data_IF_672226369558
#
_entry.id   IF_672226369558
#
_cell.length_a   1.000
_cell.length_b   1.000
_cell.length_c   1.000
_cell.angle_alpha   90.00
_cell.angle_beta   90.00
_cell.angle_gamma   90.00
#
_symmetry.space_group_name_H-M   'P 1'
#
loop_
_entity.id
_entity.type
_entity.pdbx_description
1 polymer ?
#
# COMPACT_ATOMS: atom_id res chain seq x y z
N UNK A 1 40.17 -43.77 -7.73
CA UNK A 1 39.61 -43.30 -8.51
C UNK A 1 37.81 -43.61 -9.09
N UNK A 2 37.15 -42.41 -8.22
CA UNK A 2 35.80 -41.95 -8.17
C UNK A 2 35.65 -40.99 -8.65
N UNK A 3 34.63 -40.44 -9.93
CA UNK A 3 34.36 -39.34 -10.40
C UNK A 3 33.35 -38.79 -9.60
N UNK A 4 33.30 -37.86 -9.67
CA UNK A 4 32.02 -36.93 -8.82
C UNK A 4 31.36 -36.69 -10.16
N UNK A 5 29.62 -36.45 -10.51
CA UNK A 5 29.14 -35.88 -11.41
C UNK A 5 28.63 -34.80 -10.78
N UNK A 6 28.97 -33.52 -11.25
CA UNK A 6 28.48 -32.14 -11.42
C UNK A 6 27.07 -32.52 -11.83
N UNK A 7 25.75 -32.48 -11.27
CA UNK A 7 24.59 -32.19 -11.39
C UNK A 7 24.34 -30.35 -10.80
N UNK A 8 24.42 -29.43 -11.10
CA UNK A 8 24.35 -28.20 -10.71
C UNK A 8 23.23 -27.25 -12.08
N UNK A 9 22.12 -27.14 -11.43
CA UNK A 9 21.18 -25.84 -12.13
C UNK A 9 20.21 -25.75 -13.18
N UNK A 10 19.15 -26.56 -12.73
CA UNK A 10 17.85 -26.39 -13.81
C UNK A 10 17.16 -25.39 -13.40
N UNK A 11 17.14 -25.41 -12.02
CA UNK A 11 16.12 -25.00 -10.89
C UNK A 11 15.69 -23.18 -11.21
N UNK A 12 16.86 -22.77 -11.43
CA UNK A 12 16.29 -21.02 -11.57
C UNK A 12 16.13 -20.34 -12.72
N UNK A 13 16.17 -21.26 -13.63
CA UNK A 13 15.97 -20.63 -14.98
C UNK A 13 13.88 -20.90 -15.09
N UNK A 14 13.90 -22.24 -14.34
CA UNK A 14 12.46 -22.16 -14.93
C UNK A 14 11.72 -20.96 -13.81
N UNK A 15 12.26 -20.73 -12.91
CA UNK A 15 11.16 -20.18 -11.39
C UNK A 15 10.99 -18.32 -12.40
N UNK A 16 12.26 -18.01 -12.80
CA UNK A 16 12.44 -16.86 -14.10
C UNK A 16 11.42 -16.08 -14.79
N UNK A 17 11.08 -17.25 -15.64
CA UNK A 17 10.83 -17.97 -16.73
C UNK A 17 9.00 -17.82 -16.66
N UNK A 18 8.48 -18.63 -15.41
CA UNK A 18 6.84 -18.08 -14.83
C UNK A 18 6.57 -16.94 -14.40
N UNK A 19 7.67 -16.07 -13.50
CA UNK A 19 7.54 -15.00 -12.80
C UNK A 19 6.88 -13.85 -14.29
N UNK A 20 7.77 -14.05 -15.23
CA UNK A 20 7.60 -12.80 -16.65
C UNK A 20 6.82 -13.42 -17.21
N UNK A 21 5.98 -14.70 -17.66
CA UNK A 21 5.23 -14.99 -18.18
C UNK A 21 3.64 -14.73 -17.23
N UNK A 22 3.87 -14.78 -16.09
CA UNK A 22 2.41 -14.13 -15.14
C UNK A 22 2.59 -12.26 -15.63
N UNK A 23 3.32 -11.70 -15.40
CA UNK A 23 3.30 -10.22 -16.00
C UNK A 23 2.86 -9.75 -17.21
N UNK A 24 3.70 -10.85 -18.15
CA UNK A 24 3.03 -10.60 -19.53
C UNK A 24 1.77 -11.06 -19.57
N UNK A 25 0.78 -12.26 -19.04
CA UNK A 25 -0.63 -12.14 -19.00
C UNK A 25 -1.24 -11.64 -18.38
N UNK A 26 -0.81 -10.76 -17.61
CA UNK A 26 -1.44 -9.94 -16.69
C UNK A 26 -1.53 -8.08 -17.21
N UNK A 27 -0.43 -7.86 -18.15
CA UNK A 27 -0.59 -7.52 -19.54
C UNK A 27 -1.34 -7.63 -20.31
N UNK A 28 -1.40 -8.62 -21.16
CA UNK A 28 -2.44 -8.85 -22.44
C UNK A 28 -3.93 -8.61 -21.88
N UNK A 29 -4.57 -9.13 -20.86
CA UNK A 29 -5.96 -8.72 -20.39
C UNK A 29 -5.99 -7.32 -20.32
N UNK A 30 -5.60 -6.61 -19.74
CA UNK A 30 -5.92 -5.25 -19.39
C UNK A 30 -5.90 -4.25 -21.23
N UNK A 31 -5.42 -4.91 -21.91
CA UNK A 31 -5.19 -4.29 -23.38
C UNK A 31 -6.46 -3.86 -24.13
N UNK A 32 -7.26 -5.35 -23.52
CA UNK A 32 -8.48 -5.49 -24.48
C UNK A 32 -9.95 -5.08 -24.54
N UNK A 33 -10.36 -4.01 -23.48
CA UNK A 33 -11.69 -3.97 -23.34
C UNK A 33 -12.02 -1.75 -23.92
N UNK A 34 -12.59 -2.26 -24.80
CA UNK A 34 -12.31 -0.24 -25.11
C UNK A 34 -14.17 -0.55 -24.94
N UNK A 35 -14.57 0.71 -24.27
CA UNK A 35 -15.97 1.21 -24.41
C UNK A 35 -17.39 0.86 -24.54
N UNK A 36 -18.02 1.31 -23.16
CA UNK A 36 -19.43 1.52 -23.56
C UNK A 36 -19.63 3.02 -22.47
N UNK A 37 -19.06 3.38 -23.38
CA UNK A 37 -19.74 5.03 -22.92
C UNK A 37 -21.40 5.39 -22.53
N UNK A 38 -21.48 5.58 -21.39
CA UNK A 38 -22.67 6.20 -20.59
C UNK A 38 -22.22 7.64 -19.98
N UNK A 39 -22.83 8.60 -19.95
CA UNK A 39 -21.98 9.63 -19.58
C UNK A 39 -21.66 9.91 -17.85
N UNK A 40 -20.69 9.13 -17.00
CA UNK A 40 -20.72 9.47 -16.19
C UNK A 40 -19.34 10.41 -16.00
N UNK A 41 -19.72 11.60 -14.85
CA UNK A 41 -18.75 12.25 -15.08
C UNK A 41 -17.40 11.32 -14.37
N UNK A 42 -16.21 11.46 -15.24
CA UNK A 42 -14.81 10.69 -14.60
C UNK A 42 -14.97 11.31 -13.78
N UNK A 43 -15.24 10.13 -12.55
CA UNK A 43 -14.86 10.36 -10.98
C UNK A 43 -13.04 9.67 -11.21
N UNK A 44 -12.40 10.53 -10.65
CA UNK A 44 -10.98 10.29 -10.79
C UNK A 44 -10.47 9.80 -9.64
N UNK A 45 -10.42 9.02 -9.26
CA UNK A 45 -9.71 8.65 -7.94
C UNK A 45 -8.25 8.66 -7.57
N UNK A 46 -8.06 8.66 -6.36
CA UNK A 46 -6.29 8.54 -5.60
C UNK A 46 -6.18 7.37 -5.11
N UNK A 47 -5.08 6.62 -4.83
CA UNK A 47 -4.50 5.61 -4.58
C UNK A 47 -3.57 5.82 -3.68
N UNK A 48 -3.33 6.00 -2.61
CA UNK A 48 -2.11 6.02 -1.74
C UNK A 48 -2.00 4.98 -1.37
N UNK A 49 -0.54 5.04 -1.13
CA UNK A 49 -0.12 3.13 -0.92
C UNK A 49 1.37 3.36 -0.11
N UNK A 50 1.23 2.61 0.64
CA UNK A 50 2.15 1.97 1.58
C UNK A 50 2.94 0.87 1.47
N UNK A 51 3.97 0.38 2.13
CA UNK A 51 4.33 -1.10 2.62
C UNK A 51 4.46 -1.16 4.25
N UNK A 52 4.56 -2.69 4.66
CA UNK A 52 4.94 -2.89 5.77
C UNK A 52 5.19 -4.34 5.80
N UNK A 53 6.07 -4.38 7.00
CA UNK A 53 6.57 -6.16 6.79
C UNK A 53 6.63 -6.32 8.42
N UNK A 54 6.59 -7.65 8.43
CA UNK A 54 6.88 -8.06 9.77
C UNK A 54 7.73 -9.54 9.70
N UNK A 55 8.01 -10.14 10.73
CA UNK A 55 9.08 -11.75 10.61
C UNK A 55 8.41 -12.57 9.22
N UNK A 56 7.19 -12.60 8.87
CA UNK A 56 6.61 -13.73 8.16
C UNK A 56 6.42 -12.82 6.43
N UNK A 57 6.04 -11.72 6.69
CA UNK A 57 4.95 -11.21 5.48
C UNK A 57 5.72 -9.75 5.02
N UNK A 58 5.97 -9.68 3.92
CA UNK A 58 5.55 -8.37 3.17
C UNK A 58 4.57 -8.10 2.60
N UNK A 59 3.92 -6.52 2.99
CA UNK A 59 2.37 -6.40 2.90
C UNK A 59 2.66 -4.88 1.90
N UNK A 60 1.78 -4.71 1.26
CA UNK A 60 1.90 -3.83 -0.03
C UNK A 60 -0.21 -3.61 0.61
N UNK A 61 -0.06 -2.20 0.66
CA UNK A 61 -1.56 -1.69 1.70
C UNK A 61 -1.90 -0.34 0.14
N UNK A 62 -3.19 -0.16 -0.20
CA UNK A 62 -3.44 0.53 -0.94
C UNK A 62 -5.16 1.34 -0.22
N UNK A 63 -5.15 2.65 0.15
CA UNK A 63 -6.16 3.25 0.39
C UNK A 63 -6.58 3.78 -1.07
N UNK A 64 -7.67 3.53 -1.71
CA UNK A 64 -8.00 4.48 -2.39
C UNK A 64 -9.50 4.91 -2.13
N UNK A 65 -9.51 6.52 -2.51
CA UNK A 65 -10.35 7.50 -1.91
C UNK A 65 -10.73 7.85 -3.11
N UNK A 66 -12.09 8.51 -3.59
CA UNK A 66 -12.65 9.40 -4.36
C UNK A 66 -12.03 10.83 -4.32
N UNK A 67 -12.32 11.54 -3.26
CA UNK A 67 -11.66 12.82 -2.80
C UNK A 67 -10.51 12.94 -1.76
N UNK A 68 -9.25 13.37 -2.95
CA UNK A 68 -8.24 14.08 -2.00
C UNK A 68 -8.37 14.68 -0.99
N UNK A 69 -9.28 16.02 -1.37
CA UNK A 69 -9.73 17.02 -0.58
C UNK A 69 -9.98 16.62 0.40
N UNK A 70 -11.03 15.47 0.70
CA UNK A 70 -11.66 14.77 1.85
C UNK A 70 -11.08 13.76 2.79
N UNK A 71 -9.32 13.88 1.85
CA UNK A 71 -8.20 12.92 3.15
C UNK A 71 -8.19 14.09 4.00
N UNK A 72 -7.54 15.24 2.75
CA UNK A 72 -6.86 16.63 3.29
C UNK A 72 -7.66 17.07 4.76
N UNK A 73 -9.13 17.93 4.82
CA UNK A 73 -10.03 17.69 5.56
C UNK A 73 -10.01 16.59 6.44
N UNK A 74 -10.12 15.51 6.45
CA UNK A 74 -9.96 14.60 7.93
C UNK A 74 -8.78 14.56 8.57
N UNK A 75 -7.62 14.83 7.56
CA UNK A 75 -6.52 15.42 8.38
C UNK A 75 -6.32 16.11 9.18
N UNK A 76 -6.71 17.43 8.67
CA UNK A 76 -6.58 18.61 9.47
C UNK A 76 -7.49 18.91 10.82
N UNK A 77 -8.33 17.79 10.38
CA UNK A 77 -9.58 17.98 11.45
C UNK A 77 -8.95 16.61 13.03
N UNK A 78 -8.15 15.88 12.69
CA UNK A 78 -7.89 14.92 13.35
C UNK A 78 -6.94 15.51 14.09
N UNK A 79 -5.54 16.53 12.92
CA UNK A 79 -4.56 17.13 13.93
C UNK A 79 -5.10 17.88 14.63
N UNK A 80 -5.99 18.32 14.23
CA UNK A 80 -7.06 19.56 15.41
C UNK A 80 -7.15 19.07 16.84
N UNK A 81 -7.99 17.71 16.89
CA UNK A 81 -7.46 16.95 17.76
C UNK A 81 -6.34 16.38 18.66
N UNK A 82 -5.32 16.50 18.11
CA UNK A 82 -4.22 16.23 18.79
C UNK A 82 -3.91 17.16 19.56
N UNK A 83 -4.39 18.87 19.22
CA UNK A 83 -4.13 19.43 19.77
C UNK A 83 -4.61 19.90 21.06
N UNK A 84 -5.66 19.26 21.03
CA UNK A 84 -7.00 19.37 22.26
C UNK A 84 -6.67 18.30 23.28
N UNK A 85 -5.46 16.88 22.60
CA UNK A 85 -5.58 15.86 23.52
C UNK A 85 -4.28 15.91 24.82
N UNK A 86 -4.80 15.06 25.99
CA UNK A 86 -3.93 15.48 27.45
C UNK A 86 -2.47 14.84 27.17
N UNK A 87 -1.45 14.62 26.23
CA UNK A 87 -0.42 14.37 26.23
C UNK A 87 1.12 15.43 25.74
N UNK A 88 2.28 14.73 26.03
CA UNK A 88 3.42 16.32 26.10
C UNK A 88 3.27 16.90 24.96
N UNK A 89 3.76 18.53 25.05
CA UNK A 89 3.65 19.07 23.52
C UNK A 89 5.28 18.59 22.83
N UNK A 90 6.20 17.81 23.49
CA UNK A 90 6.85 17.21 22.73
C UNK A 90 6.08 15.77 21.83
N UNK A 91 5.29 15.32 22.06
CA UNK A 91 4.74 14.16 21.61
C UNK A 91 3.22 14.82 20.39
N UNK A 92 2.78 16.08 20.88
CA UNK A 92 2.01 16.41 20.11
C UNK A 92 2.90 17.09 19.09
N UNK A 93 4.24 17.63 18.97
CA UNK A 93 4.87 18.28 17.62
C UNK A 93 5.83 16.99 16.84
N UNK A 94 5.90 15.42 17.47
CA UNK A 94 6.26 14.41 16.47
C UNK A 94 5.29 14.18 15.84
N UNK A 95 3.93 13.84 16.41
CA UNK A 95 2.47 13.82 15.54
C UNK A 95 1.88 14.80 14.76
N UNK A 96 2.35 15.89 14.87
CA UNK A 96 2.19 17.19 13.82
C UNK A 96 3.40 16.85 13.10
N UNK A 97 4.12 16.48 12.97
CA UNK A 97 5.17 16.54 11.42
C UNK A 97 5.09 15.16 11.33
N UNK A 98 5.10 13.99 11.84
CA UNK A 98 4.52 13.02 11.13
C UNK A 98 3.51 11.73 12.12
N UNK A 99 2.77 11.66 11.59
CA UNK A 99 1.39 10.97 12.49
C UNK A 99 1.88 9.74 12.12
N UNK A 100 3.03 8.38 12.87
CA UNK A 100 3.55 7.23 12.25
C UNK A 100 2.54 6.22 13.50
N UNK A 101 2.34 5.52 12.82
CA UNK A 101 1.28 4.25 13.72
C UNK A 101 1.91 3.53 14.58
N UNK A 102 3.42 3.47 14.42
CA UNK A 102 3.82 2.70 15.42
C UNK A 102 4.02 3.00 16.52
N UNK A 103 4.00 4.56 16.85
CA UNK A 103 4.37 5.57 18.08
C UNK A 103 2.47 5.28 18.88
N UNK A 104 1.26 5.08 18.48
CA UNK A 104 0.34 4.74 18.69
C UNK A 104 -0.24 3.27 19.32
N UNK A 105 0.41 2.28 18.96
CA UNK A 105 0.01 0.76 18.87
C UNK A 105 -0.14 0.28 20.21
N UNK A 106 0.68 1.30 21.70
CA UNK A 106 0.46 1.19 22.81
C UNK A 106 0.03 1.77 23.82
N UNK A 107 -0.05 3.10 23.36
CA UNK A 107 0.20 4.66 24.58
C UNK A 107 -0.89 5.79 23.45
N UNK A 108 -1.58 5.57 22.85
CA UNK A 108 -2.39 6.28 21.81
C UNK A 108 -3.16 5.89 21.24
N UNK A 109 -3.95 4.68 22.09
CA UNK A 109 -5.14 3.84 21.28
C UNK A 109 -6.33 4.58 20.40
N UNK A 110 -6.73 5.63 21.27
CA UNK A 110 -7.94 6.28 20.79
C UNK A 110 -7.49 7.25 19.49
N UNK A 111 -6.20 7.84 19.75
CA UNK A 111 -5.92 8.70 18.72
C UNK A 111 -6.14 7.74 17.12
N UNK A 112 -5.05 6.52 17.03
CA UNK A 112 -5.36 5.40 16.07
C UNK A 112 -6.63 5.12 16.17
N UNK A 113 -7.74 4.46 16.68
CA UNK A 113 -9.20 4.56 16.41
C UNK A 113 -9.54 5.46 15.90
N UNK A 114 -9.68 6.55 16.18
CA UNK A 114 -10.46 7.76 15.64
C UNK A 114 -10.13 7.76 14.33
N UNK A 115 -8.09 8.05 14.27
CA UNK A 115 -7.88 7.96 12.35
C UNK A 115 -8.58 6.52 11.57
N UNK A 116 -8.38 5.52 11.78
CA UNK A 116 -9.21 4.34 11.51
C UNK A 116 -10.59 4.99 11.31
N UNK A 117 -11.31 4.90 12.29
CA UNK A 117 -12.57 5.71 12.33
C UNK A 117 -13.02 7.08 11.05
N UNK A 118 -12.06 8.07 10.80
CA UNK A 118 -12.30 8.80 10.29
C UNK A 118 -12.11 8.24 8.25
N UNK A 119 -11.14 6.99 8.01
CA UNK A 119 -11.14 6.38 6.91
C UNK A 119 -12.48 5.97 6.72
N UNK A 120 -13.52 5.27 7.72
CA UNK A 120 -14.38 4.37 7.39
C UNK A 120 -15.62 5.90 7.14
N UNK A 121 -15.22 7.30 7.02
CA UNK A 121 -16.30 8.02 6.36
C UNK A 121 -15.97 8.80 5.38
N UNK A 122 -15.11 8.13 4.81
CA UNK A 122 -14.36 8.54 2.88
C UNK A 122 -15.57 8.17 2.40
N UNK A 123 -16.24 8.28 1.24
CA UNK A 123 -17.41 8.05 0.53
C UNK A 123 -16.95 7.36 -0.26
N UNK A 124 -16.75 5.48 -0.64
CA UNK A 124 -16.77 4.80 -1.53
C UNK A 124 -15.41 4.27 -1.56
N UNK A 125 -14.55 4.44 -0.11
CA UNK A 125 -13.14 4.09 -0.03
C UNK A 125 -13.10 2.25 0.25
N UNK A 126 -11.66 2.19 -0.36
CA UNK A 126 -11.72 0.70 -0.54
C UNK A 126 -10.25 0.26 0.12
N UNK A 127 -9.51 -0.18 0.53
CA UNK A 127 -8.57 -0.62 1.09
C UNK A 127 -8.21 -2.06 0.49
N UNK A 128 -7.35 -1.99 -0.30
CA UNK A 128 -6.85 -2.74 -0.73
C UNK A 128 -5.61 -3.56 -0.18
N UNK A 129 -5.09 -4.85 0.04
CA UNK A 129 -4.38 -5.33 0.55
C UNK A 129 -3.63 -6.10 -0.50
N UNK A 130 -2.19 -6.55 -0.64
CA UNK A 130 -1.29 -7.63 -1.35
C UNK A 130 -0.48 -8.18 -0.11
N UNK A 131 -0.17 -9.03 -0.35
CA UNK A 131 0.99 -9.67 0.80
C UNK A 131 1.83 -10.69 0.20
N UNK A 132 2.94 -10.96 0.84
CA UNK A 132 3.99 -12.40 0.40
C UNK A 132 4.69 -12.97 1.60
N UNK A 133 4.44 -13.96 1.29
CA UNK A 133 5.20 -14.64 2.67
C UNK A 133 7.05 -14.42 2.33
N UNK A 134 7.68 -14.23 3.12
CA UNK A 134 9.24 -14.05 3.50
C UNK A 134 10.05 -15.19 3.38
N UNK A 135 9.98 -15.85 2.55
CA UNK A 135 10.47 -17.71 2.18
C UNK A 135 11.94 -17.21 2.09
N UNK A 136 12.28 -18.40 1.40
CA UNK A 136 13.76 -18.53 0.74
C UNK A 136 13.93 -17.41 -0.69
N UNK A 137 12.75 -17.76 -1.51
CA UNK A 137 12.88 -16.42 -2.70
C UNK A 137 12.42 -15.26 -2.75
N UNK A 138 11.67 -14.76 -1.56
CA UNK A 138 11.65 -13.44 -0.73
C UNK A 138 13.00 -13.06 -0.94
N UNK A 139 14.06 -13.56 -0.19
CA UNK A 139 15.33 -12.87 0.17
C UNK A 139 16.03 -13.15 -0.83
N UNK A 140 15.85 -13.46 -2.31
CA UNK A 140 16.96 -13.84 -3.16
C UNK A 140 16.26 -12.58 -4.23
N UNK A 141 15.53 -12.02 -4.12
CA UNK A 141 14.88 -10.86 -5.14
C UNK A 141 14.92 -9.36 -4.49
N UNK A 142 15.03 -8.40 -4.71
CA UNK A 142 15.15 -7.02 -4.21
C UNK A 142 13.86 -6.59 -4.13
N UNK A 143 13.88 -5.74 -2.81
CA UNK A 143 12.91 -5.53 -1.93
C UNK A 143 11.52 -5.01 -3.11
N UNK A 144 12.33 -3.89 -3.68
CA UNK A 144 11.38 -3.04 -4.96
C UNK A 144 10.66 -4.13 -5.92
N UNK A 145 11.26 -4.75 -6.70
CA UNK A 145 10.90 -5.96 -7.02
C UNK A 145 9.39 -6.72 -6.73
N UNK A 146 9.33 -7.02 -5.33
CA UNK A 146 8.27 -7.71 -4.84
C UNK A 146 7.78 -6.34 -4.84
N UNK A 147 7.63 -4.89 -4.10
CA UNK A 147 7.18 -4.22 -4.04
C UNK A 147 6.13 -3.82 -5.05
N UNK A 148 7.35 -3.64 -6.50
CA UNK A 148 6.14 -3.58 -7.98
C UNK A 148 5.19 -4.65 -8.30
N UNK A 149 5.56 -6.36 -7.70
CA UNK A 149 4.48 -6.98 -7.84
C UNK A 149 3.57 -7.02 -7.14
N UNK A 150 3.43 -6.60 -5.95
CA UNK A 150 2.19 -6.41 -5.14
C UNK A 150 1.45 -4.86 -5.71
N UNK A 151 2.11 -4.07 -5.80
CA UNK A 151 1.48 -3.09 -6.59
C UNK A 151 0.65 -3.43 -7.43
N UNK A 152 1.31 -3.82 -8.92
CA UNK A 152 0.77 -4.02 -9.93
C UNK A 152 -0.51 -5.00 -9.64
N UNK A 153 -0.70 -6.21 -8.83
CA UNK A 153 -1.72 -6.76 -8.40
C UNK A 153 -2.64 -5.84 -7.85
N UNK A 154 -2.83 -5.11 -7.35
CA UNK A 154 -3.46 -3.72 -6.95
C UNK A 154 -3.87 -3.23 -7.75
N UNK A 155 -3.13 -2.74 -8.40
CA UNK A 155 -3.73 -1.73 -9.42
C UNK A 155 -4.05 -2.35 -10.93
N UNK A 156 -4.21 -3.45 -11.26
CA UNK A 156 -4.97 -4.74 -12.30
C UNK A 156 -6.38 -5.02 -11.44
N UNK A 157 -6.66 -4.42 -10.23
CA UNK A 157 -7.57 -4.78 -9.80
C UNK A 157 -8.51 -3.64 -9.71
N UNK A 158 -8.30 -2.39 -9.94
CA UNK A 158 -8.75 -1.02 -10.33
C UNK A 158 -9.75 -0.84 -11.47
N UNK A 159 -10.97 -0.07 -11.23
CA UNK A 159 -12.10 -0.67 -11.91
C UNK A 159 -11.95 1.20 -12.53
N UNK A 160 -11.24 2.09 -12.18
CA UNK A 160 -11.20 3.39 -12.50
C UNK A 160 -9.70 3.79 -12.96
N UNK A 161 -9.65 4.79 -13.75
CA UNK A 161 -9.32 5.84 -14.13
C UNK A 161 -8.36 6.53 -12.28
N UNK A 162 -7.31 6.04 -12.09
CA UNK A 162 -6.55 6.53 -10.78
C UNK A 162 -5.18 7.17 -10.66
N UNK A 163 -5.13 7.98 -10.16
CA UNK A 163 -3.97 8.93 -9.57
C UNK A 163 -3.35 7.65 -8.18
N UNK A 164 -1.94 7.48 -8.72
CA UNK A 164 -1.45 7.02 -7.44
C UNK A 164 -0.54 7.74 -6.88
N UNK A 165 -0.18 7.49 -5.75
CA UNK A 165 0.64 8.28 -4.59
C UNK A 165 1.20 7.42 -3.58
N UNK A 166 2.72 6.97 -3.77
CA UNK A 166 2.88 5.81 -2.60
C UNK A 166 4.52 6.93 -2.12
N UNK A 167 4.47 6.16 -0.92
CA UNK A 167 5.73 6.79 0.14
C UNK A 167 7.06 6.48 -0.76
N UNK A 168 7.73 7.97 -0.79
CA UNK A 168 9.32 8.28 -1.44
C UNK A 168 10.28 7.05 -0.70
N UNK A 169 10.74 6.25 -1.94
CA UNK A 169 11.94 5.84 -1.26
C UNK A 169 13.45 6.65 -1.57
N UNK A 170 14.02 6.21 -0.18
CA UNK A 170 15.04 7.23 -0.46
C UNK A 170 16.17 7.03 -1.48
N UNK A 171 16.05 6.70 -2.60
CA UNK A 171 16.57 6.25 -3.91
C UNK A 171 15.60 6.42 -5.01
N UNK A 172 15.97 7.46 -5.94
CA UNK A 172 15.71 8.04 -6.89
C UNK A 172 15.82 6.78 -8.52
N UNK A 173 16.22 6.13 -8.31
CA UNK A 173 16.54 4.99 -8.92
C UNK A 173 15.38 4.17 -8.61
N UNK A 174 14.55 3.31 -7.70
CA UNK A 174 14.32 2.78 -7.05
C UNK A 174 12.15 3.43 -7.39
N UNK A 175 12.75 4.61 -7.39
CA UNK A 175 11.01 5.41 -7.93
C UNK A 175 10.79 5.23 -9.06
N UNK A 176 12.14 5.81 -9.90
CA UNK A 176 12.23 6.03 -11.31
C UNK A 176 11.51 4.45 -11.71
N UNK A 177 12.23 3.07 -11.32
CA UNK A 177 11.74 1.75 -11.78
C UNK A 177 10.56 1.50 -11.61
N UNK A 178 9.63 2.08 -10.68
CA UNK A 178 8.32 1.76 -10.13
C UNK A 178 7.63 2.33 -11.12
N UNK A 179 7.85 3.91 -10.98
CA UNK A 179 6.87 4.43 -12.19
C UNK A 179 7.09 3.91 -13.45
N UNK A 180 8.09 3.29 -14.57
CA UNK A 180 8.26 3.10 -15.69
C UNK A 180 7.55 1.78 -15.32
N UNK A 181 7.58 0.63 -14.40
CA UNK A 181 6.62 -0.52 -14.40
C UNK A 181 5.29 -0.29 -14.14
N UNK A 182 4.71 0.77 -13.01
CA UNK A 182 3.41 0.74 -12.72
C UNK A 182 2.29 1.57 -13.67
N UNK A 183 3.38 3.18 -14.23
CA UNK A 183 2.69 3.68 -15.09
C UNK A 183 2.01 3.39 -16.65
N UNK A 184 2.99 2.18 -16.95
CA UNK A 184 1.86 1.20 -18.20
C UNK A 184 0.47 0.93 -18.09
N UNK A 185 0.06 0.63 -16.88
CA UNK A 185 -1.38 0.54 -16.65
C UNK A 185 -2.20 1.15 -17.10
N UNK A 186 -3.22 0.63 -17.74
CA UNK A 186 -4.35 1.45 -18.03
C UNK A 186 -5.21 2.33 -17.11
N UNK A 187 -5.80 1.85 -15.91
CA UNK A 187 -6.39 2.29 -15.07
C UNK A 187 -5.19 3.06 -14.05
N UNK A 188 -3.77 3.76 -14.61
CA UNK A 188 -3.34 4.52 -14.07
C UNK A 188 -3.09 5.68 -14.72
N UNK A 189 -3.78 6.80 -14.66
CA UNK A 189 -3.70 8.49 -14.85
C UNK A 189 -2.47 9.09 -14.37
N UNK A 190 -2.09 8.85 -12.99
CA UNK A 190 -0.29 8.76 -13.10
C UNK A 190 -0.15 8.45 -12.16
N UNK A 191 1.18 8.48 -11.72
CA UNK A 191 2.03 7.45 -10.37
C UNK A 191 3.09 8.74 -9.90
N UNK A 192 3.21 9.07 -8.76
CA UNK A 192 4.34 9.71 -8.39
C UNK A 192 5.04 9.51 -6.62
N UNK A 193 6.17 9.67 -6.27
CA UNK A 193 6.47 9.16 -5.24
C UNK A 193 6.16 10.81 -4.24
N UNK A 194 5.95 10.55 -3.20
CA UNK A 194 5.65 11.73 -2.17
C UNK A 194 5.57 11.63 -0.48
N UNK A 195 6.71 12.52 0.18
CA UNK A 195 7.09 12.03 0.77
C UNK A 195 6.18 12.33 1.96
N UNK A 196 5.96 11.49 3.14
CA UNK A 196 4.82 10.93 3.80
C UNK A 196 4.61 11.90 4.74
N UNK A 197 5.35 12.83 5.02
CA UNK A 197 4.86 14.00 6.15
C UNK A 197 4.42 15.17 5.35
N UNK A 198 4.20 15.13 3.53
CA UNK A 198 3.79 15.89 3.55
C UNK A 198 2.35 15.61 2.64
N UNK A 199 2.08 14.51 2.82
CA UNK A 199 0.98 13.61 1.93
C UNK A 199 -0.08 13.38 3.22
N UNK A 200 -1.55 13.50 3.01
CA UNK A 200 -1.81 13.34 4.41
C UNK A 200 -2.78 11.53 4.18
N UNK A 201 -3.02 11.43 2.83
CA UNK A 201 -3.08 9.94 2.62
C UNK A 201 -2.06 8.94 2.61
N UNK A 202 -0.94 9.76 2.99
CA UNK A 202 0.30 8.24 3.03
C UNK A 202 0.62 8.22 4.51
N UNK A 203 -0.02 9.04 5.15
CA UNK A 203 -0.01 8.45 6.68
C UNK A 203 -1.79 8.13 6.94
N UNK A 204 -2.60 8.39 6.48
CA UNK A 204 -3.86 7.22 6.45
C UNK A 204 -3.44 5.97 6.15
N UNK A 205 -2.92 5.45 5.41
CA UNK A 205 -2.33 4.54 4.83
C UNK A 205 -1.61 3.46 5.45
N UNK A 206 -0.38 4.27 5.77
CA UNK A 206 0.61 4.05 7.27
C UNK A 206 -0.27 3.34 8.37
N UNK A 207 -1.11 4.03 8.76
CA UNK A 207 -2.21 3.49 10.07
C UNK A 207 -2.74 1.97 9.39
N UNK A 208 -2.96 2.28 7.82
CA UNK A 208 -3.68 0.72 7.58
C UNK A 208 -2.69 -0.45 7.62
N UNK A 209 -1.70 -0.04 7.04
CA UNK A 209 -0.76 -1.21 6.55
C UNK A 209 -0.56 -1.98 8.09
N UNK A 210 -0.28 -0.88 9.31
CA UNK A 210 0.03 -1.34 10.62
C UNK A 210 -1.00 -2.61 11.11
N UNK A 211 -2.17 -2.01 11.00
CA UNK A 211 -3.85 -2.50 11.89
C UNK A 211 -3.08 -3.94 10.43
N UNK A 212 -3.12 -4.27 9.30
CA UNK A 212 -3.27 -5.32 8.57
C UNK A 212 -1.92 -5.82 9.29
N UNK A 213 -0.32 -5.28 9.57
CA UNK A 213 0.13 -6.16 10.01
C UNK A 213 -0.04 -6.82 11.21
N UNK A 214 -0.32 -5.74 12.25
CA UNK A 214 -0.91 -6.46 13.16
C UNK A 214 -1.77 -7.69 13.27
N UNK A 215 -2.52 -7.63 12.69
CA UNK A 215 -3.81 -8.75 12.78
C UNK A 215 -3.30 -10.19 11.76
N UNK A 216 -2.46 -9.86 10.88
CA UNK A 216 -1.09 -10.96 10.33
C UNK A 216 -0.38 -11.66 11.28
N UNK A 217 -0.17 -10.47 12.15
CA UNK A 217 0.65 -11.14 13.34
C UNK A 217 0.12 -11.94 14.30
N UNK A 218 -1.51 -11.68 14.49
CA UNK A 218 -1.84 -12.24 15.47
C UNK A 218 -1.68 -11.17 16.96
N UNK A 219 -0.84 -10.15 16.57
CA UNK A 219 -1.03 -8.96 18.05
C UNK A 219 -2.23 -8.02 17.87
N UNK A 220 -2.98 -7.96 17.26
CA UNK A 220 -4.33 -6.90 17.00
C UNK A 220 -4.95 -7.18 18.07
N UNK A 221 -4.17 -6.91 19.44
CA UNK A 221 -4.97 -6.57 20.18
C UNK A 221 -6.33 -5.94 21.21
N UNK A 222 -6.23 -4.71 20.35
CA UNK A 222 -7.10 -3.67 20.16
C UNK A 222 -8.25 -3.48 19.22
N UNK A 223 -8.22 -5.18 18.81
CA UNK A 223 -8.94 -5.03 17.27
C UNK A 223 -9.62 -3.34 16.79
N UNK A 224 -8.38 -2.87 16.04
CA UNK A 224 -8.50 -2.08 15.23
C UNK A 224 -8.87 -2.29 13.50
N UNK A 225 -8.68 -3.70 13.09
CA UNK A 225 -9.11 -4.20 12.15
C UNK A 225 -10.53 -4.48 11.94
N UNK A 226 -11.11 -4.96 12.80
CA UNK A 226 -12.15 -5.34 12.99
C UNK A 226 -13.06 -3.36 12.02
N UNK A 227 -12.13 -2.33 12.68
CA UNK A 227 -12.90 -1.25 11.89
C UNK A 227 -13.18 -0.72 10.95
N UNK A 228 -11.88 -1.43 9.82
CA UNK A 228 -11.72 -1.42 8.90
C UNK A 228 -12.14 -2.40 7.77
N UNK A 229 -12.23 -3.84 8.27
CA UNK A 229 -12.37 -5.02 7.83
C UNK A 229 -13.45 -5.08 6.68
N UNK A 230 -14.63 -4.09 6.63
CA UNK A 230 -15.66 -4.52 6.05
C UNK A 230 -15.25 -3.02 4.57
N UNK A 231 -14.36 -2.67 4.42
CA UNK A 231 -13.72 -1.64 3.34
C UNK A 231 -12.46 -2.66 2.64
N UNK A 232 -11.89 -3.95 2.91
CA UNK A 232 -10.27 -4.58 2.76
C UNK A 232 -11.33 -5.61 1.74
N UNK A 233 -10.14 -4.99 0.72
CA UNK A 233 -10.28 -6.07 -0.60
C UNK A 233 -8.60 -6.83 -0.67
N UNK A 234 -8.36 -7.98 -0.23
CA UNK A 234 -7.42 -8.63 -0.50
C UNK A 234 -7.06 -9.17 -2.11
N UNK A 235 -5.82 -8.55 -2.89
CA UNK A 235 -5.50 -9.10 -4.32
C UNK A 235 -4.32 -10.07 -4.23
#
# INVERSE_FOLDING_TARGET
>A
MMMASSSKSSVSKASSRYFWMQLCYLVDRVILHPNNAIGIEDVFMTLFVDETENEDFFIVTGLLVRSKEDVDLAYRKFKKGISGAHISNKLKQSLFTEFKSVQLDHHFQALKRRMLLEIMEFDNSIIYSCHVKKDKLFYQKKKEDVYILLLSKIVTSLESETDIIYDAFNKSDSEQRINTKIAPFVTVRSIKAMDSRLEAGLQFVDNVCSVIRLQKSDKDQYSYYEIIESRIKTV
#
